data_IF_000688331485
#
_entry.id   IF_000688331485
#
_cell.length_a   1.000
_cell.length_b   1.000
_cell.length_c   1.000
_cell.angle_alpha   90.00
_cell.angle_beta   90.00
_cell.angle_gamma   90.00
#
_symmetry.space_group_name_H-M   'P 1'
#
loop_
_entity.id
_entity.type
_entity.pdbx_description
1 polymer ?
#
# COMPACT_ATOMS: atom_id res chain seq x y z
N UNK A 1 6.02 -12.27 13.56
CA UNK A 1 7.01 -12.34 14.89
C UNK A 1 8.38 -11.23 14.17
N UNK A 2 7.94 -11.17 12.48
CA UNK A 2 9.20 -9.98 11.83
C UNK A 2 9.11 -9.00 11.73
N UNK A 3 7.89 -8.22 12.60
CA UNK A 3 7.72 -6.61 12.19
C UNK A 3 8.24 -5.89 13.03
N UNK A 4 9.17 -5.79 14.29
CA UNK A 4 9.60 -5.05 14.73
C UNK A 4 11.24 -5.07 14.36
N UNK A 5 11.64 -5.95 13.41
CA UNK A 5 13.05 -5.96 13.09
C UNK A 5 13.50 -5.42 11.63
N UNK A 6 11.91 -5.68 10.75
CA UNK A 6 12.14 -4.90 9.55
C UNK A 6 12.02 -3.39 10.02
N UNK A 7 11.31 -3.16 11.10
CA UNK A 7 11.28 -1.16 11.16
C UNK A 7 12.94 -1.05 11.76
N UNK A 8 13.34 -1.57 12.50
CA UNK A 8 14.34 -1.19 13.26
C UNK A 8 15.66 -1.19 11.74
N UNK A 9 15.96 -2.23 11.18
CA UNK A 9 16.68 -2.49 10.13
C UNK A 9 16.28 -1.40 8.88
N UNK A 10 14.72 -0.90 8.59
CA UNK A 10 14.35 0.28 8.02
C UNK A 10 15.12 1.70 8.38
N UNK A 11 14.54 2.03 9.56
CA UNK A 11 15.60 3.37 10.29
C UNK A 11 16.31 3.30 10.12
N UNK A 12 17.42 2.31 10.36
CA UNK A 12 18.81 2.55 10.18
C UNK A 12 19.31 2.14 8.72
N UNK A 13 18.77 1.81 7.94
CA UNK A 13 18.83 1.66 6.37
C UNK A 13 18.62 3.51 5.78
N UNK A 14 17.42 3.53 6.63
CA UNK A 14 17.37 5.32 6.32
C UNK A 14 18.31 6.48 6.45
N UNK A 15 18.31 6.01 7.99
CA UNK A 15 19.51 6.97 8.63
C UNK A 15 20.78 7.32 8.25
N UNK A 16 21.26 6.00 7.62
CA UNK A 16 22.74 5.78 6.86
C UNK A 16 22.51 6.33 5.43
N UNK A 17 21.69 5.85 4.41
CA UNK A 17 21.38 6.46 3.63
C UNK A 17 21.32 7.81 3.05
N UNK A 18 20.58 8.72 3.87
CA UNK A 18 20.82 10.17 4.57
C UNK A 18 21.69 10.68 4.63
N UNK A 19 22.64 10.06 5.73
CA UNK A 19 23.95 10.91 5.90
C UNK A 19 25.17 10.94 4.86
N UNK A 20 24.96 9.29 4.26
CA UNK A 20 25.55 9.25 2.79
C UNK A 20 25.60 10.33 1.93
N UNK A 21 24.51 10.22 1.63
CA UNK A 21 23.95 11.22 0.55
C UNK A 21 23.53 12.59 0.69
N UNK A 22 23.85 12.58 1.90
CA UNK A 22 23.90 14.34 2.62
C UNK A 22 25.47 14.23 2.22
N UNK A 23 26.54 13.69 2.55
CA UNK A 23 27.76 14.06 2.61
C UNK A 23 28.26 14.27 1.22
N UNK A 24 27.58 13.86 -0.04
CA UNK A 24 27.44 13.86 -1.71
C UNK A 24 27.17 15.33 -2.10
N UNK A 25 26.04 15.53 -2.20
CA UNK A 25 25.08 16.60 -2.31
C UNK A 25 23.91 17.22 -1.81
N UNK A 26 24.31 18.11 -0.56
CA UNK A 26 23.30 18.90 0.02
C UNK A 26 22.01 18.76 -0.69
N UNK A 27 21.80 20.06 -1.74
CA UNK A 27 20.52 20.58 -2.51
C UNK A 27 19.86 19.11 -2.60
N UNK A 28 20.37 18.34 -3.12
CA UNK A 28 20.33 16.76 -4.08
C UNK A 28 19.04 16.24 -3.14
N UNK A 29 20.35 15.73 -1.68
CA UNK A 29 19.55 15.17 -1.02
C UNK A 29 18.32 15.87 -0.28
N UNK A 30 18.59 17.03 -0.45
CA UNK A 30 17.05 17.37 0.42
C UNK A 30 16.37 17.36 -0.49
N UNK A 31 16.00 17.95 -1.79
CA UNK A 31 14.75 17.91 -2.78
C UNK A 31 14.28 16.13 -2.31
N UNK A 32 14.96 15.16 -2.54
CA UNK A 32 14.55 13.94 -2.35
C UNK A 32 13.60 13.51 -1.18
N UNK A 33 14.61 14.08 -0.04
CA UNK A 33 14.13 13.61 0.88
C UNK A 33 12.63 14.37 1.44
N UNK A 34 12.32 15.44 0.89
CA UNK A 34 11.63 16.35 0.72
C UNK A 34 9.94 16.04 0.22
N UNK A 35 10.27 14.79 -0.91
CA UNK A 35 9.47 13.87 -1.66
C UNK A 35 8.72 13.12 -0.07
N UNK A 36 9.47 12.31 0.60
CA UNK A 36 8.85 11.16 1.46
C UNK A 36 7.79 11.58 2.30
N UNK A 37 8.14 12.58 3.16
CA UNK A 37 6.85 12.85 3.79
C UNK A 37 5.76 13.29 3.60
N UNK A 38 5.77 13.62 1.79
CA UNK A 38 4.58 13.95 1.22
C UNK A 38 4.30 12.65 0.76
N UNK A 39 4.76 11.81 0.12
CA UNK A 39 4.50 10.50 -0.26
C UNK A 39 3.64 9.62 0.80
N UNK A 40 4.41 9.74 2.09
CA UNK A 40 3.71 8.90 3.70
C UNK A 40 2.50 9.41 3.96
N UNK A 41 2.20 10.89 3.77
CA UNK A 41 0.93 11.62 3.93
C UNK A 41 -0.28 11.27 3.19
N UNK A 42 0.25 10.93 1.88
CA UNK A 42 -0.62 11.26 0.67
C UNK A 42 -1.23 9.49 0.73
N UNK A 43 -0.43 8.57 0.54
CA UNK A 43 -0.51 7.03 0.84
C UNK A 43 -1.13 6.65 2.18
N UNK A 44 -0.66 7.43 3.60
CA UNK A 44 -1.44 7.08 4.59
C UNK A 44 -2.91 7.63 4.52
N UNK A 45 -3.49 8.45 3.72
CA UNK A 45 -5.18 9.14 3.34
C UNK A 45 -5.65 7.58 2.93
N UNK A 46 -4.98 7.28 1.54
CA UNK A 46 -5.66 5.88 0.80
C UNK A 46 -5.61 4.98 1.78
N UNK A 47 -4.50 4.96 2.36
CA UNK A 47 -4.62 3.27 3.17
C UNK A 47 -5.85 3.17 4.65
N UNK A 48 -6.02 4.81 5.18
CA UNK A 48 -6.93 4.61 5.70
C UNK A 48 -8.38 3.95 5.54
N UNK A 49 -8.60 4.62 4.28
CA UNK A 49 -9.92 4.35 3.51
C UNK A 49 -9.91 2.53 3.33
N UNK A 50 -8.79 2.49 2.72
CA UNK A 50 -8.74 0.46 2.28
C UNK A 50 -8.62 0.00 3.52
N UNK A 51 -8.25 0.35 4.87
CA UNK A 51 -8.40 -0.55 6.15
C UNK A 51 -9.49 -0.50 6.78
N UNK A 52 -10.67 0.48 6.34
CA UNK A 52 -11.85 1.03 6.49
C UNK A 52 -12.83 -0.48 6.16
N UNK A 53 -12.08 -0.30 4.31
CA UNK A 53 -12.91 -0.83 3.23
C UNK A 53 -12.80 -3.04 3.28
N UNK A 54 -11.41 -2.68 3.94
CA UNK A 54 -11.19 -4.39 4.56
C UNK A 54 -12.49 -5.15 5.35
N UNK A 55 -12.39 -3.94 6.51
CA UNK A 55 -13.02 -4.24 7.53
C UNK A 55 -14.30 -4.61 7.36
N UNK A 56 -15.02 -3.46 6.66
CA UNK A 56 -16.50 -3.90 6.21
C UNK A 56 -16.58 -5.57 5.27
N UNK A 57 -15.22 -5.71 4.70
CA UNK A 57 -15.61 -6.76 4.14
C UNK A 57 -15.60 -8.24 4.93
N UNK A 58 -14.81 -7.62 5.71
CA UNK A 58 -14.70 -9.45 6.69
C UNK A 58 -15.72 -8.96 7.50
N UNK A 59 -16.30 -8.41 7.92
CA UNK A 59 -17.89 -7.94 8.66
C UNK A 59 -18.84 -8.55 7.80
N UNK A 60 -19.25 -8.15 6.41
CA UNK A 60 -20.23 -8.81 5.35
C UNK A 60 -19.73 -10.80 4.99
N UNK A 61 -18.37 -10.81 5.12
CA UNK A 61 -18.19 -12.15 4.60
C UNK A 61 -19.04 -13.03 5.54
N UNK A 62 -18.61 -12.43 7.06
CA UNK A 62 -19.23 -13.10 8.42
C UNK A 62 -20.97 -13.14 8.35
N UNK A 63 -21.44 -12.21 7.80
CA UNK A 63 -23.10 -12.13 8.20
C UNK A 63 -23.46 -13.20 6.80
N UNK A 64 -23.10 -13.04 5.39
CA UNK A 64 -23.07 -14.05 4.32
C UNK A 64 -22.77 -15.49 4.74
N UNK A 65 -21.52 -15.97 5.13
CA UNK A 65 -21.09 -17.33 5.73
C UNK A 65 -22.43 -17.69 7.18
N UNK A 66 -22.70 -16.83 7.94
CA UNK A 66 -23.50 -17.29 9.11
C UNK A 66 -24.81 -17.57 7.76
N UNK A 67 -25.52 -16.47 7.37
CA UNK A 67 -26.43 -16.82 6.48
C UNK A 67 -26.67 -18.00 5.73
N UNK A 68 -25.40 -18.92 5.22
CA UNK A 68 -25.17 -20.07 4.78
C UNK A 68 -25.19 -20.95 5.41
N UNK A 69 -24.90 -20.98 6.49
CA UNK A 69 -24.61 -22.07 7.59
C UNK A 69 -26.26 -22.06 8.40
N UNK A 70 -27.11 -21.45 8.48
CA UNK A 70 -28.33 -21.23 8.90
C UNK A 70 -29.26 -21.81 7.63
N UNK A 71 -28.68 -21.11 6.70
CA UNK A 71 -30.26 -21.80 5.25
C UNK A 71 -29.39 -23.44 5.19
N UNK A 72 -28.24 -23.56 5.31
CA UNK A 72 -28.15 -25.10 5.40
C UNK A 72 -28.33 -26.38 6.36
N UNK A 73 -28.78 -25.59 7.54
CA UNK A 73 -29.17 -26.17 8.85
C UNK A 73 -30.74 -26.42 8.77
N UNK A 74 -30.89 -25.51 8.05
CA UNK A 74 -32.68 -25.48 8.00
C UNK A 74 -32.68 -25.95 6.50
N UNK A 75 -32.42 -27.28 5.72
CA UNK A 75 -32.56 -27.04 4.51
C UNK A 75 -34.15 -27.71 4.11
N UNK A 76 -33.88 -29.20 5.57
CA UNK A 76 -35.12 -29.80 5.55
C UNK A 76 -36.30 -29.33 5.55
N UNK A 77 -36.66 -27.74 6.27
CA UNK A 77 -37.40 -27.41 6.34
C UNK A 77 -37.63 -26.25 5.40
N UNK A 78 -36.81 -25.32 4.67
CA UNK A 78 -36.45 -25.43 3.29
C UNK A 78 -37.47 -25.87 2.14
N UNK A 79 -36.62 -27.13 2.11
CA UNK A 79 -37.55 -28.24 1.12
C UNK A 79 -38.94 -28.76 1.64
N UNK A 80 -38.80 -28.55 2.58
CA UNK A 80 -40.69 -29.11 2.93
C UNK A 80 -41.72 -27.91 3.01
N UNK A 81 -41.05 -26.25 2.83
CA UNK A 81 -42.35 -25.60 2.21
C UNK A 81 -41.97 -25.61 0.87
N UNK A 82 -41.06 -25.77 0.27
CA UNK A 82 -40.55 -25.61 -1.07
C UNK A 82 -40.08 -23.40 -1.41
N UNK A 83 -39.62 -23.35 -0.16
CA UNK A 83 -39.13 -21.95 -0.07
C UNK A 83 -37.38 -21.71 -0.53
N UNK A 84 -36.77 -22.55 -1.21
CA UNK A 84 -36.11 -22.83 -2.43
C UNK A 84 -35.56 -21.36 -2.95
N UNK A 85 -36.42 -20.92 -3.70
CA UNK A 85 -36.16 -19.28 -4.46
C UNK A 85 -36.16 -18.25 -3.15
N UNK A 86 -36.88 -18.56 -1.74
CA UNK A 86 -36.99 -17.48 -1.24
C UNK A 86 -35.10 -17.33 -0.77
N UNK A 87 -34.64 -18.42 -0.30
CA UNK A 87 -33.09 -18.75 0.33
C UNK A 87 -32.29 -18.14 -1.09
N UNK A 88 -32.11 -18.48 -2.26
CA UNK A 88 -31.37 -18.13 -2.88
C UNK A 88 -31.49 -16.68 -3.61
N UNK A 89 -32.98 -16.02 -3.46
CA UNK A 89 -32.72 -14.46 -3.21
C UNK A 89 -32.28 -14.05 -2.84
N UNK A 90 -32.54 -14.24 -1.09
CA UNK A 90 -31.64 -13.95 0.12
C UNK A 90 -29.87 -13.95 -0.20
N UNK A 91 -29.68 -15.12 -0.40
CA UNK A 91 -28.57 -15.42 -0.61
C UNK A 91 -28.17 -14.35 -1.76
N UNK A 92 -28.29 -14.43 -3.10
CA UNK A 92 -27.87 -13.47 -4.15
C UNK A 92 -27.61 -11.78 -3.36
N UNK A 93 -28.83 -11.54 -3.40
CA UNK A 93 -28.86 -9.88 -2.16
C UNK A 93 -27.64 -10.13 -1.66
N UNK A 94 -27.40 -10.79 -0.68
CA UNK A 94 -25.86 -10.91 0.35
C UNK A 94 -24.94 -10.40 -0.74
N UNK A 95 -24.87 -11.24 -1.75
CA UNK A 95 -23.51 -11.96 -2.61
C UNK A 95 -23.44 -10.49 -3.54
N UNK A 96 -24.76 -9.82 -3.51
CA UNK A 96 -24.43 -8.32 -4.58
C UNK A 96 -24.09 -7.80 -3.35
N UNK A 97 -24.29 -7.27 -2.52
CA UNK A 97 -23.97 -6.22 -1.16
C UNK A 97 -22.15 -6.69 -1.26
N UNK A 98 -21.65 -7.88 -0.79
CA UNK A 98 -20.70 -8.42 -0.97
C UNK A 98 -19.61 -7.99 -1.86
N UNK A 99 -20.62 -8.36 -3.19
CA UNK A 99 -19.60 -7.38 -4.28
C UNK A 99 -19.29 -6.21 -4.58
N UNK A 100 -20.14 -5.26 -4.34
CA UNK A 100 -20.16 -3.94 -4.11
C UNK A 100 -18.80 -3.12 -3.11
N UNK A 101 -19.18 -3.99 -2.09
CA UNK A 101 -17.86 -3.60 -0.71
C UNK A 101 -16.92 -4.09 -1.23
N UNK A 102 -17.12 -5.21 -1.89
CA UNK A 102 -15.17 -5.54 -2.64
C UNK A 102 -14.96 -4.51 -3.63
N UNK A 103 -15.76 -4.58 -4.86
CA UNK A 103 -15.21 -3.47 -5.89
C UNK A 103 -14.46 -2.15 -4.88
N UNK A 104 -15.13 -1.74 -4.20
CA UNK A 104 -15.31 -0.69 -3.19
C UNK A 104 -13.31 -0.62 -2.43
N UNK A 105 -13.33 -2.01 -2.21
CA UNK A 105 -12.20 -2.26 -1.65
C UNK A 105 -10.68 -2.14 -2.41
N UNK A 106 -11.14 -2.98 -3.90
CA UNK A 106 -10.44 -2.85 -4.92
C UNK A 106 -10.03 -1.71 -4.98
N UNK A 107 -11.04 -0.38 -5.34
CA UNK A 107 -10.83 0.72 -5.68
C UNK A 107 -9.93 1.79 -4.97
N UNK A 108 -9.94 1.18 -3.31
CA UNK A 108 -8.91 1.42 -2.91
C UNK A 108 -7.70 0.91 -2.88
N UNK A 109 -7.82 -0.04 -3.11
CA UNK A 109 -6.41 -0.59 -2.94
C UNK A 109 -5.19 -0.32 -4.13
N UNK A 110 -6.52 -0.22 -5.25
CA UNK A 110 -5.38 0.46 -6.41
C UNK A 110 -5.39 1.87 -6.65
N UNK A 111 -5.76 2.43 -5.87
CA UNK A 111 -5.75 4.03 -5.51
C UNK A 111 -4.58 4.35 -4.90
N UNK A 112 -4.70 3.28 -3.97
CA UNK A 112 -3.15 3.52 -3.06
C UNK A 112 -1.96 2.73 -3.75
N UNK A 113 -1.94 1.71 -4.85
CA UNK A 113 -0.97 1.27 -5.25
C UNK A 113 -0.34 2.11 -6.65
N UNK A 114 -1.45 2.75 -7.13
CA UNK A 114 -0.67 3.29 -8.33
C UNK A 114 -0.45 5.21 -7.53
N UNK A 115 -0.89 5.26 -6.22
CA UNK A 115 0.00 6.46 -5.89
C UNK A 115 1.45 6.62 -5.53
N UNK A 116 1.21 5.27 -4.53
CA UNK A 116 2.89 5.09 -4.10
C UNK A 116 3.49 4.43 -5.37
N UNK A 117 2.89 3.83 -6.39
CA UNK A 117 4.31 3.77 -7.42
C UNK A 117 4.59 4.95 -8.00
N UNK A 118 3.55 6.15 -8.85
CA UNK A 118 3.68 7.04 -8.79
C UNK A 118 5.26 7.88 -8.48
N UNK A 119 4.83 8.05 -6.84
CA UNK A 119 6.05 8.83 -5.92
C UNK A 119 7.18 8.06 -6.43
N UNK A 120 7.74 6.59 -6.54
CA UNK A 120 8.47 6.08 -7.25
C UNK A 120 8.86 6.34 -8.16
N UNK A 121 8.36 6.43 -8.84
CA UNK A 121 8.77 7.19 -10.54
C UNK A 121 8.74 8.31 -10.16
N UNK A 122 8.10 9.42 -9.36
CA UNK A 122 8.79 10.68 -9.48
C UNK A 122 10.21 10.77 -8.65
N UNK A 123 10.55 10.17 -7.60
CA UNK A 123 11.84 10.29 -6.87
C UNK A 123 12.80 9.52 -8.17
N UNK A 124 12.60 8.54 -8.93
CA UNK A 124 13.49 8.07 -9.85
C UNK A 124 13.93 9.48 -10.91
N UNK A 125 12.74 9.95 -10.93
CA UNK A 125 12.94 11.23 -12.49
C UNK A 125 13.64 12.25 -11.53
N UNK A 126 13.14 12.56 -10.56
CA UNK A 126 14.00 13.73 -9.76
C UNK A 126 15.93 13.54 -9.40
N UNK A 127 15.84 11.95 -9.14
CA UNK A 127 17.67 12.03 -9.08
C UNK A 127 17.86 11.86 -10.92
N UNK A 128 17.14 11.59 -11.69
CA UNK A 128 18.19 11.44 -12.89
C UNK A 128 18.18 12.68 -13.83
N UNK A 129 16.86 13.53 -13.28
CA UNK A 129 17.09 14.86 -13.81
C UNK A 129 18.39 15.59 -13.12
N UNK A 130 17.60 15.98 -11.54
CA UNK A 130 18.63 17.20 -10.79
C UNK A 130 19.89 16.31 -10.50
N UNK A 131 20.14 14.99 -10.67
CA UNK A 131 21.46 13.97 -10.48
C UNK A 131 22.37 14.98 -11.96
N UNK A 132 21.67 14.31 -12.65
CA UNK A 132 22.30 14.81 -14.36
C UNK A 132 22.83 16.18 -14.08
N UNK A 133 21.62 16.63 -13.21
CA UNK A 133 22.25 18.18 -13.66
C UNK A 133 23.53 19.02 -13.06
N UNK A 134 23.50 18.16 -11.57
CA UNK A 134 24.69 18.67 -10.77
C UNK A 134 25.66 17.79 -11.18
N UNK A 135 25.77 16.64 -11.77
CA UNK A 135 26.94 16.34 -12.89
C UNK A 135 27.43 16.90 -13.73
N UNK A 136 26.70 17.24 -14.74
CA UNK A 136 27.07 18.37 -15.45
C UNK A 136 27.93 19.63 -14.85
N UNK A 137 27.73 20.11 -14.13
CA UNK A 137 27.61 21.01 -13.23
C UNK A 137 29.03 20.85 -12.49
N UNK A 138 29.59 19.24 -12.67
CA UNK A 138 30.75 19.17 -11.90
C UNK A 138 31.12 19.01 -10.32
N UNK A 139 29.62 18.83 -9.84
CA UNK A 139 29.24 19.05 -8.50
C UNK A 139 29.33 17.94 -7.53
N UNK A 140 29.21 16.24 -8.68
CA UNK A 140 29.09 15.17 -7.87
C UNK A 140 29.63 14.57 -9.23
N UNK A 141 30.57 13.61 -9.21
CA UNK A 141 30.79 12.70 -10.34
C UNK A 141 29.56 11.42 -10.65
N UNK A 142 30.59 10.75 -11.64
CA UNK A 142 29.42 9.57 -12.04
C UNK A 142 29.71 8.63 -11.10
N UNK A 143 30.08 8.07 -10.12
CA UNK A 143 30.25 7.64 -9.17
C UNK A 143 29.04 7.89 -8.41
N UNK A 144 29.38 8.93 -7.29
CA UNK A 144 28.18 9.46 -6.77
C UNK A 144 26.80 9.63 -7.29
N UNK A 145 26.62 9.84 -8.65
CA UNK A 145 25.34 9.74 -9.67
C UNK A 145 24.69 8.33 -9.13
N UNK A 146 25.71 7.36 -9.56
CA UNK A 146 25.08 5.75 -9.33
C UNK A 146 25.08 5.43 -7.99
N UNK A 147 25.70 6.29 -6.93
CA UNK A 147 25.21 5.89 -5.55
C UNK A 147 23.77 6.52 -5.47
N UNK A 148 23.56 7.63 -5.30
CA UNK A 148 21.92 8.19 -5.54
C UNK A 148 21.42 7.07 -6.05
N UNK A 149 21.25 7.01 -7.02
CA UNK A 149 20.58 5.74 -7.68
C UNK A 149 20.22 4.45 -7.25
N UNK A 150 21.25 4.21 -6.11
CA UNK A 150 21.46 2.66 -5.37
C UNK A 150 20.80 3.02 -4.34
N UNK A 151 20.76 4.40 -3.31
CA UNK A 151 20.31 4.54 -2.25
C UNK A 151 19.16 4.94 -2.06
N UNK A 152 18.34 5.67 -3.09
CA UNK A 152 17.14 6.24 -3.40
C UNK A 152 16.35 4.84 -3.77
N UNK A 153 17.11 3.82 -4.57
CA UNK A 153 16.13 2.84 -4.91
C UNK A 153 15.42 1.43 -3.09
N UNK A 154 17.02 1.81 -2.57
CA UNK A 154 17.02 1.03 -1.38
C UNK A 154 15.89 1.40 -0.42
N UNK A 155 15.92 3.29 -0.38
CA UNK A 155 15.03 3.98 0.45
C UNK A 155 13.31 3.65 0.08
N UNK A 156 13.35 3.56 -1.05
CA UNK A 156 12.42 3.58 -1.54
C UNK A 156 11.24 2.04 -1.32
N UNK A 157 12.02 1.04 -1.62
CA UNK A 157 11.33 -0.41 -1.00
C UNK A 157 11.55 -0.23 0.89
N UNK A 158 12.52 0.62 1.10
CA UNK A 158 12.36 0.62 2.56
C UNK A 158 10.82 1.40 2.99
N UNK A 159 10.26 2.14 2.49
CA UNK A 159 9.43 3.46 2.87
C UNK A 159 8.11 2.45 2.01
N UNK A 160 8.24 1.99 1.03
CA UNK A 160 7.35 1.00 0.38
C UNK A 160 6.84 0.08 1.61
N UNK A 161 7.95 -0.54 2.10
CA UNK A 161 7.45 -1.88 3.18
C UNK A 161 6.77 -1.42 4.45
N UNK A 162 7.81 -0.28 5.06
CA UNK A 162 6.67 -0.04 6.03
C UNK A 162 5.59 0.64 5.69
N UNK A 163 5.04 1.13 5.13
CA UNK A 163 3.52 1.22 4.25
C UNK A 163 2.83 0.23 4.03
N UNK A 164 3.52 -1.08 3.64
CA UNK A 164 2.77 -2.26 3.23
C UNK A 164 2.48 -2.96 4.41
N UNK A 165 3.62 -2.96 5.93
CA UNK A 165 3.66 -4.00 6.35
C UNK A 165 2.13 -3.76 7.88
N UNK A 166 2.23 -2.61 7.78
CA UNK A 166 1.32 -2.09 9.01
C UNK A 166 -0.24 -2.31 8.26
N UNK A 167 -0.39 -3.11 7.17
CA UNK A 167 -1.41 -3.70 6.50
C UNK A 167 -1.79 -5.04 7.14
N UNK A 168 -1.08 -5.45 7.61
CA UNK A 168 -0.96 -6.98 8.42
C UNK A 168 -1.47 -7.23 9.96
N UNK A 169 -2.01 -6.16 10.59
CA UNK A 169 -2.86 -5.41 11.96
C UNK A 169 -3.77 -4.65 11.77
#
# INVERSE_FOLDING_TARGET
HHCPEEYFIGLIKFTISFIILLRINVPLTLVIFSIIPIMIIVAGRYRKKMRFAFKTQREHIGELNAGIEDSLLGIKVVKSFANEDIEREKFNEGNLEFLDIKKYMYKYMAAFHTVTRAFDGIMYLSVIILGGYFMMRGSINAGDFVAYILYVGTLLTTVSRIVEFTEQF
#
